data_IF_156419705403
#
_entry.id   IF_156419705403
#
_cell.length_a   1.000
_cell.length_b   1.000
_cell.length_c   1.000
_cell.angle_alpha   90.00
_cell.angle_beta   90.00
_cell.angle_gamma   90.00
#
_symmetry.space_group_name_H-M   'P 1'
#
loop_
_entity.id
_entity.type
_entity.pdbx_description
1 polymer ?
#
# COMPACT_ATOMS: atom_id res chain seq x y z
N UNK A 1 -13.71 -21.38 3.55
CA UNK A 1 -12.06 -20.97 3.61
C UNK A 1 -11.64 -20.41 4.02
N UNK A 2 -10.83 -20.08 5.20
CA UNK A 2 -9.90 -19.11 5.48
C UNK A 2 -9.06 -18.69 4.54
N UNK A 3 -8.99 -17.15 5.00
CA UNK A 3 -8.12 -16.10 3.77
C UNK A 3 -6.73 -17.00 3.95
N UNK A 4 -6.52 -17.16 5.02
CA UNK A 4 -4.92 -17.57 5.28
C UNK A 4 -4.77 -19.28 4.16
N UNK A 5 -5.82 -19.86 4.05
CA UNK A 5 -5.64 -21.01 3.63
C UNK A 5 -5.77 -20.83 1.92
N UNK A 6 -5.97 -19.47 1.36
CA UNK A 6 -6.05 -19.51 0.11
C UNK A 6 -4.84 -19.52 -0.85
N UNK A 7 -5.00 -20.59 -2.06
CA UNK A 7 -3.95 -20.11 -2.33
C UNK A 7 -3.96 -19.24 -3.56
N UNK A 8 -2.32 -18.72 -3.42
CA UNK A 8 -2.29 -17.45 -4.33
C UNK A 8 -2.06 -17.93 -6.02
N UNK A 9 -2.56 -17.42 -7.05
CA UNK A 9 -2.38 -17.73 -8.25
C UNK A 9 -1.24 -16.21 -9.00
N UNK A 10 -0.21 -16.34 -9.49
CA UNK A 10 0.53 -15.38 -10.02
C UNK A 10 -0.60 -15.67 -10.95
N UNK A 11 -0.75 -13.78 -11.41
CA UNK A 11 -1.06 -13.76 -12.96
C UNK A 11 -0.49 -12.21 -13.31
N UNK A 12 0.66 -12.62 -14.45
CA UNK A 12 1.30 -10.82 -14.41
C UNK A 12 0.77 -9.99 -14.74
N UNK A 13 1.08 -8.97 -14.65
CA UNK A 13 0.54 -7.23 -15.21
C UNK A 13 0.72 -7.41 -16.70
N UNK A 14 -0.06 -6.90 -17.83
CA UNK A 14 -0.21 -6.58 -18.88
C UNK A 14 0.68 -5.16 -19.07
N UNK A 15 1.70 -5.14 -19.94
CA UNK A 15 3.23 -3.91 -19.28
C UNK A 15 2.65 -3.55 -21.18
N UNK A 16 2.47 -2.14 -21.32
CA UNK A 16 2.94 -1.42 -22.26
C UNK A 16 3.82 -2.34 -23.34
N UNK A 17 3.52 -1.62 -24.78
CA UNK A 17 5.10 -2.12 -25.60
C UNK A 17 6.43 -0.86 -25.53
N UNK A 18 6.17 -0.33 -25.23
CA UNK A 18 7.02 1.13 -25.58
C UNK A 18 7.39 1.64 -23.72
N UNK A 19 7.56 1.10 -22.95
CA UNK A 19 8.50 0.87 -21.54
C UNK A 19 10.13 0.13 -21.72
N UNK A 20 10.86 0.61 -20.75
CA UNK A 20 11.72 -0.13 -20.43
C UNK A 20 11.93 -0.78 -19.21
N UNK A 21 11.89 -1.82 -19.16
CA UNK A 21 11.39 -3.10 -17.77
C UNK A 21 12.92 -3.39 -16.75
N UNK A 22 13.59 -3.13 -16.03
CA UNK A 22 14.10 -3.86 -15.10
C UNK A 22 13.78 -4.59 -13.99
N UNK A 23 13.56 -5.95 -14.05
CA UNK A 23 13.36 -6.61 -13.30
C UNK A 23 14.20 -7.37 -12.42
N UNK A 24 13.44 -7.71 -11.48
CA UNK A 24 14.30 -8.47 -9.76
C UNK A 24 15.34 -8.29 -9.78
N UNK A 25 15.44 -6.30 -9.50
CA UNK A 25 16.38 -5.54 -9.21
C UNK A 25 16.67 -6.13 -7.35
N UNK A 26 17.15 -6.08 -6.89
CA UNK A 26 17.96 -6.03 -5.37
C UNK A 26 17.80 -5.08 -4.17
N UNK A 27 16.80 -4.80 -4.06
CA UNK A 27 17.22 -3.34 -3.11
C UNK A 27 17.56 -3.67 -1.40
N UNK A 28 17.49 -5.01 -0.99
CA UNK A 28 18.53 -5.70 0.13
C UNK A 28 18.85 -7.31 -0.36
N UNK A 29 19.29 -7.59 0.85
CA UNK A 29 19.36 -9.04 0.59
C UNK A 29 18.29 -9.94 1.73
N UNK A 30 18.28 -10.58 0.69
CA UNK A 30 16.83 -11.77 0.29
C UNK A 30 15.79 -12.36 -0.92
N UNK A 31 15.22 -13.27 -0.74
CA UNK A 31 14.52 -13.66 -2.11
C UNK A 31 13.10 -12.53 -2.47
N UNK A 32 12.96 -12.06 -0.88
CA UNK A 32 11.36 -11.05 -1.18
C UNK A 32 12.16 -9.62 -1.42
N UNK A 33 13.06 -8.87 -1.43
CA UNK A 33 13.67 -7.56 -1.12
C UNK A 33 14.31 -7.62 -3.01
N UNK A 34 13.14 -7.65 -3.82
CA UNK A 34 13.20 -7.21 -4.58
C UNK A 34 12.46 -6.49 -5.55
N UNK A 35 12.33 -5.81 -6.52
CA UNK A 35 11.61 -4.44 -6.95
C UNK A 35 11.35 -4.84 -8.92
N UNK A 36 10.71 -4.45 -9.37
CA UNK A 36 10.65 -3.99 -11.01
C UNK A 36 10.83 -3.05 -10.68
N UNK A 37 11.18 -2.62 -11.79
CA UNK A 37 11.18 -0.81 -12.58
C UNK A 37 10.57 -0.50 -13.78
N UNK A 38 9.81 -0.28 -14.15
CA UNK A 38 8.99 -0.18 -15.44
C UNK A 38 8.62 1.76 -15.76
N UNK A 39 9.89 1.85 -16.78
CA UNK A 39 10.07 3.47 -17.35
C UNK A 39 9.71 3.46 -18.85
N UNK A 40 8.75 4.70 -18.99
CA UNK A 40 8.23 4.78 -20.61
C UNK A 40 9.35 5.25 -21.14
N UNK A 41 9.53 4.95 -22.58
CA UNK A 41 10.80 4.90 -23.10
C UNK A 41 10.89 6.87 -23.99
N UNK A 42 10.59 7.71 -22.72
CA UNK A 42 11.17 8.99 -22.91
C UNK A 42 12.51 9.51 -22.53
N UNK A 43 13.16 11.36 -22.32
CA UNK A 43 14.16 11.45 -22.12
C UNK A 43 14.60 11.91 -20.76
N UNK A 44 12.71 11.95 -20.15
CA UNK A 44 12.77 12.42 -18.72
C UNK A 44 11.49 11.53 -18.20
N UNK A 45 11.35 11.22 -17.02
CA UNK A 45 10.37 10.61 -16.26
C UNK A 45 9.89 12.19 -15.14
N UNK A 46 8.51 12.13 -15.54
CA UNK A 46 7.62 12.90 -14.67
C UNK A 46 8.07 13.10 -13.26
N UNK A 47 7.82 11.83 -12.66
CA UNK A 47 8.12 11.26 -10.85
C UNK A 47 7.86 9.83 -10.62
N UNK A 48 7.69 9.23 -10.01
CA UNK A 48 7.86 8.01 -9.59
C UNK A 48 6.64 7.63 -9.05
N UNK A 49 6.11 6.36 -9.12
CA UNK A 49 4.71 5.74 -8.66
C UNK A 49 5.40 4.51 -7.82
N UNK A 50 5.16 4.72 -6.82
CA UNK A 50 5.91 3.23 -6.08
C UNK A 50 4.29 2.64 -5.29
N UNK A 51 3.85 0.91 -6.23
CA UNK A 51 3.06 0.52 -6.19
C UNK A 51 3.09 -0.68 -5.31
N UNK A 52 2.10 -0.70 -4.08
CA UNK A 52 2.75 -1.75 -3.18
C UNK A 52 1.38 -2.33 -2.69
N UNK A 53 1.46 -3.81 -3.43
CA UNK A 53 0.10 -4.87 -3.82
C UNK A 53 0.00 -5.09 -2.08
N UNK A 54 -1.27 -5.31 -2.35
CA UNK A 54 -2.38 -5.79 -1.07
C UNK A 54 -2.02 -7.46 -1.29
N UNK A 55 -2.89 -8.51 -0.24
CA UNK A 55 -2.85 -9.79 -0.06
C UNK A 55 -3.05 -10.23 1.69
N UNK A 56 -3.43 -9.48 2.18
CA UNK A 56 -3.40 -9.47 4.26
C UNK A 56 -1.91 -9.65 4.41
N UNK A 57 -1.05 -9.42 4.22
CA UNK A 57 0.75 -9.32 3.87
C UNK A 57 0.79 -10.68 4.07
N UNK A 58 -0.16 -11.86 4.12
CA UNK A 58 0.44 -13.29 3.32
C UNK A 58 0.55 -14.03 2.57
N UNK A 59 0.67 -13.34 1.34
CA UNK A 59 0.46 -13.76 -0.11
C UNK A 59 -0.39 -12.39 -1.07
N UNK A 60 1.44 -12.31 -2.42
CA UNK A 60 0.98 -11.73 -3.55
C UNK A 60 2.83 -11.27 -3.67
N UNK A 61 2.69 -10.79 -5.13
CA UNK A 61 3.85 -11.00 -5.65
C UNK A 61 4.01 -9.23 -6.61
N UNK A 62 5.16 -8.89 -6.27
CA UNK A 62 4.96 -7.37 -7.17
C UNK A 62 4.89 -7.72 -8.77
N UNK A 63 4.41 -7.20 -10.02
CA UNK A 63 4.09 -6.83 -11.12
C UNK A 63 3.02 -7.88 -11.24
N UNK A 64 2.40 -8.13 -10.54
CA UNK A 64 0.79 -9.15 -10.79
C UNK A 64 -0.36 -8.23 -11.63
N UNK A 65 -1.21 -8.92 -12.20
CA UNK A 65 -2.22 -8.18 -12.30
C UNK A 65 -2.74 -7.19 -11.51
N UNK A 66 -2.85 -6.75 -10.16
CA UNK A 66 -3.01 -5.43 -9.24
C UNK A 66 -1.84 -4.54 -9.93
N UNK A 67 -0.84 -4.58 -10.42
CA UNK A 67 -0.29 -3.72 -10.71
C UNK A 67 -0.82 -2.90 -12.16
N UNK A 68 -1.55 -3.47 -12.54
CA UNK A 68 -2.69 -2.90 -13.79
C UNK A 68 -3.12 -1.46 -13.90
N UNK A 69 -3.29 -0.99 -12.76
CA UNK A 69 -3.97 0.16 -12.65
C UNK A 69 -2.83 1.29 -12.79
N UNK A 70 -1.87 1.17 -11.95
CA UNK A 70 -0.91 1.57 -11.26
C UNK A 70 -0.14 1.90 -13.17
N UNK A 71 0.36 0.78 -13.97
CA UNK A 71 1.12 0.92 -15.22
C UNK A 71 0.22 1.69 -16.18
N UNK A 72 -0.35 2.61 -16.14
CA UNK A 72 -1.26 3.23 -16.57
C UNK A 72 -0.59 4.76 -16.91
N UNK A 73 0.10 5.25 -15.51
CA UNK A 73 0.92 6.29 -15.46
C UNK A 73 2.27 6.58 -16.30
N UNK A 74 2.05 5.18 -16.84
CA UNK A 74 3.55 4.97 -17.77
C UNK A 74 3.09 6.35 -18.98
N UNK A 75 2.06 6.33 -19.20
CA UNK A 75 1.53 7.16 -20.89
C UNK A 75 1.53 8.68 -20.31
N UNK A 76 1.26 8.68 -19.02
CA UNK A 76 1.86 10.41 -18.43
C UNK A 76 3.57 10.89 -17.60
N UNK A 77 4.27 9.79 -18.59
CA UNK A 77 5.43 9.79 -18.15
C UNK A 77 5.94 9.84 -16.59
N UNK A 78 5.03 8.92 -15.73
CA UNK A 78 6.04 8.36 -14.38
C UNK A 78 6.26 7.26 -14.97
N UNK A 79 7.74 7.12 -13.82
CA UNK A 79 8.22 5.58 -14.19
C UNK A 79 7.25 5.22 -12.99
N UNK A 80 7.17 3.46 -13.28
CA UNK A 80 5.78 2.84 -11.94
C UNK A 80 7.31 1.73 -11.45
N UNK A 81 7.56 1.88 -9.65
CA UNK A 81 7.95 0.67 -9.44
C UNK A 81 6.98 -0.38 -8.57
N UNK A 82 7.17 -1.47 -8.11
CA UNK A 82 6.99 -2.72 -7.77
C UNK A 82 7.30 -3.23 -6.76
N UNK A 83 7.85 -3.23 -5.53
CA UNK A 83 8.19 -3.92 -4.75
C UNK A 83 7.91 -5.33 -4.51
N UNK A 84 8.44 -6.25 -4.42
CA UNK A 84 8.06 -7.18 -3.44
C UNK A 84 8.61 -6.96 -1.71
N UNK A 85 7.72 -7.64 -0.68
CA UNK A 85 8.14 -7.27 0.47
C UNK A 85 7.86 -8.83 1.27
N UNK A 86 8.18 -8.72 2.40
CA UNK A 86 8.23 -9.91 3.60
C UNK A 86 7.05 -10.72 3.80
N UNK A 87 6.77 -11.99 3.27
CA UNK A 87 5.18 -11.87 3.80
C UNK A 87 4.95 -13.06 5.04
N UNK A 88 3.63 -12.42 6.35
CA UNK A 88 3.55 -13.46 7.20
C UNK A 88 3.31 -14.45 6.84
N UNK A 89 3.39 -15.79 7.52
CA UNK A 89 2.78 -16.47 8.16
C UNK A 89 1.96 -16.85 9.49
N UNK A 90 1.41 -18.00 9.83
CA UNK A 90 1.06 -18.46 10.70
C UNK A 90 1.47 -18.66 11.98
N UNK A 91 2.98 -18.53 11.14
CA UNK A 91 4.35 -19.14 11.90
C UNK A 91 4.95 -17.69 12.62
N UNK A 92 5.70 -17.29 11.23
CA UNK A 92 6.12 -15.90 11.25
C UNK A 92 5.64 -14.70 11.00
N UNK A 93 6.03 -14.10 11.57
CA UNK A 93 5.47 -12.83 11.53
C UNK A 93 6.46 -11.60 11.62
N UNK A 94 6.28 -10.98 10.39
CA UNK A 94 7.38 -9.86 9.88
C UNK A 94 6.82 -8.21 10.20
N UNK A 95 5.25 -7.96 10.22
CA UNK A 95 4.80 -6.93 10.89
C UNK A 95 5.44 -6.39 11.99
N UNK A 96 5.96 -5.01 12.06
CA UNK A 96 5.80 -3.95 11.22
C UNK A 96 7.53 -3.90 10.56
N UNK A 97 8.26 -4.76 10.16
CA UNK A 97 9.44 -4.79 9.55
C UNK A 97 8.37 -4.21 7.65
N UNK A 98 7.67 -5.07 7.08
CA UNK A 98 7.56 -4.32 6.30
C UNK A 98 7.47 -3.02 5.92
N UNK A 99 7.25 -2.02 6.92
CA UNK A 99 7.26 -0.82 6.64
C UNK A 99 9.12 -0.40 6.74
N UNK A 100 10.05 -0.84 6.92
CA UNK A 100 11.14 -0.34 7.04
C UNK A 100 12.01 -1.20 5.81
N UNK A 101 10.69 -2.06 5.06
CA UNK A 101 11.32 -2.64 3.67
C UNK A 101 11.09 -1.37 2.45
N UNK A 102 9.65 -1.10 2.54
CA UNK A 102 9.49 -0.34 1.77
C UNK A 102 10.00 1.17 1.46
N UNK A 103 10.68 2.02 3.19
CA UNK A 103 11.85 2.57 3.36
C UNK A 103 12.99 2.36 2.87
N UNK A 104 13.44 1.34 2.77
CA UNK A 104 14.43 0.63 1.97
C UNK A 104 14.59 0.58 0.49
N UNK A 105 13.37 0.33 -0.17
CA UNK A 105 13.03 0.29 -1.35
C UNK A 105 13.14 2.39 -1.85
N UNK A 106 12.80 3.18 -1.17
CA UNK A 106 13.11 4.39 -1.17
C UNK A 106 14.49 5.09 -1.35
N UNK A 107 15.03 4.74 -0.51
CA UNK A 107 16.63 4.57 -0.33
C UNK A 107 17.11 3.94 -1.59
N UNK A 108 16.79 2.84 -1.56
CA UNK A 108 17.76 2.35 -3.07
C UNK A 108 17.09 3.13 -4.37
N UNK A 109 16.10 3.23 -4.23
CA UNK A 109 15.86 4.35 -5.78
C UNK A 109 16.21 5.73 -5.41
N UNK A 110 16.27 6.44 -4.52
CA UNK A 110 17.32 7.69 -4.30
C UNK A 110 18.42 7.68 -4.86
N UNK A 111 19.62 6.10 -4.12
CA UNK A 111 20.83 5.80 -4.70
C UNK A 111 21.03 5.87 -5.97
N UNK A 112 19.91 5.13 -6.77
CA UNK A 112 20.03 4.50 -7.94
C UNK A 112 19.45 5.54 -9.11
N UNK A 113 19.04 6.36 -8.77
CA UNK A 113 18.22 7.02 -9.89
C UNK A 113 18.28 7.84 -11.42
N UNK A 114 19.71 7.72 -11.45
CA UNK A 114 20.24 7.99 -12.03
C UNK A 114 20.70 7.05 -13.15
N UNK A 115 21.49 5.63 -12.47
CA UNK A 115 21.25 4.23 -12.94
C UNK A 115 20.01 3.79 -13.76
N UNK A 116 18.81 3.91 -13.23
CA UNK A 116 17.71 3.18 -13.69
C UNK A 116 16.73 4.85 -14.34
N UNK A 117 17.74 6.33 -14.40
CA UNK A 117 16.76 7.28 -15.15
C UNK A 117 15.48 7.75 -14.78
N UNK A 118 15.72 7.67 -13.21
CA UNK A 118 14.19 7.99 -12.44
C UNK A 118 14.64 9.62 -12.33
N UNK A 119 13.10 10.21 -12.06
CA UNK A 119 13.25 11.61 -11.30
C UNK A 119 12.51 11.43 -10.04
N UNK A 120 13.48 11.68 -9.11
CA UNK A 120 12.83 11.62 -7.44
C UNK A 120 11.93 12.48 -6.85
N UNK A 121 12.33 13.70 -7.96
CA UNK A 121 11.85 15.16 -7.33
C UNK A 121 10.10 14.96 -7.25
N UNK A 122 9.09 14.23 -7.57
CA UNK A 122 7.79 13.81 -7.34
C UNK A 122 7.44 12.36 -7.80
N UNK A 123 7.35 11.70 -6.03
CA UNK A 123 6.85 10.41 -5.28
C UNK A 123 5.91 10.39 -4.73
N UNK A 124 5.45 9.28 -5.32
CA UNK A 124 3.93 9.28 -4.79
C UNK A 124 4.15 7.52 -4.89
N UNK A 125 3.43 7.42 -3.31
CA UNK A 125 2.83 6.14 -2.75
C UNK A 125 1.29 5.77 -3.18
N UNK A 126 1.56 4.28 -3.91
CA UNK A 126 0.15 3.66 -4.39
C UNK A 126 0.23 2.38 -4.21
N UNK A 127 -1.10 1.91 -3.18
CA UNK A 127 -1.25 0.95 -2.60
C UNK A 127 -2.84 0.53 -2.49
N UNK A 128 -2.72 -0.99 -2.61
CA UNK A 128 -4.05 -1.40 -2.13
C UNK A 128 -4.49 -2.26 -1.22
N UNK A 129 -5.19 -2.75 -0.33
CA UNK A 129 -5.21 -3.66 0.60
C UNK A 129 -4.73 -3.12 1.62
N UNK A 130 -3.71 -4.43 2.02
CA UNK A 130 -2.61 -4.25 2.93
C UNK A 130 -1.40 -3.61 2.35
N UNK A 131 -1.46 -3.20 0.81
CA UNK A 131 -0.41 -2.71 0.68
C UNK A 131 -1.08 -0.99 0.48
N UNK A 132 -2.19 -0.37 0.63
CA UNK A 132 -2.26 0.64 1.22
C UNK A 132 -2.03 0.95 2.89
N UNK A 133 -2.44 0.02 3.58
CA UNK A 133 -1.83 0.38 4.91
C UNK A 133 -0.16 0.16 4.82
N UNK A 134 0.74 -0.16 4.42
CA UNK A 134 2.04 -0.23 4.30
C UNK A 134 2.21 1.29 3.28
N UNK A 135 1.58 1.79 2.49
CA UNK A 135 1.72 3.03 1.81
C UNK A 135 1.44 4.03 2.70
N UNK A 136 0.74 3.94 3.92
CA UNK A 136 -0.16 5.21 4.78
C UNK A 136 0.80 5.13 5.75
N UNK A 137 1.05 3.81 6.30
CA UNK A 137 2.54 3.73 7.32
C UNK A 137 3.64 4.32 7.12
N UNK A 138 3.60 4.25 5.97
CA UNK A 138 5.43 4.53 5.23
C UNK A 138 5.38 5.82 5.37
N UNK A 139 4.47 6.34 4.61
CA UNK A 139 4.32 8.26 4.87
C UNK A 139 4.68 8.80 5.92
N UNK A 140 3.81 8.21 6.55
CA UNK A 140 3.20 8.28 8.41
C UNK A 140 4.53 8.32 8.69
N UNK A 141 5.35 7.18 8.72
CA UNK A 141 5.95 7.01 9.17
C UNK A 141 7.48 7.81 9.16
N UNK A 142 7.29 8.21 8.28
CA UNK A 142 8.58 9.66 7.30
C UNK A 142 8.24 10.80 8.32
N UNK A 143 6.95 11.35 7.86
CA UNK A 143 6.46 12.33 8.16
C UNK A 143 6.29 12.56 9.27
N UNK A 144 6.51 11.84 10.70
CA UNK A 144 6.60 11.78 12.05
C UNK A 144 7.42 11.38 12.38
N UNK A 145 8.92 11.30 11.27
CA UNK A 145 10.30 11.00 11.94
C UNK A 145 9.82 10.07 12.86
N UNK A 146 9.02 8.51 12.44
CA UNK A 146 9.33 7.36 13.79
C UNK A 146 9.93 6.50 12.44
N UNK A 147 11.06 5.35 13.21
CA UNK A 147 11.26 4.32 12.86
C UNK A 147 10.53 3.14 12.51
N UNK A 148 9.48 2.39 11.82
CA UNK A 148 8.66 1.41 12.25
C UNK A 148 9.29 0.13 11.51
N UNK A 149 9.69 -0.76 12.31
CA UNK A 149 10.47 -2.28 11.52
C UNK A 149 12.12 -2.15 11.43
N UNK A 150 12.56 -3.07 11.29
CA UNK A 150 13.77 -3.10 11.39
C UNK A 150 14.01 -3.39 10.23
N UNK A 151 15.52 -2.62 9.79
CA UNK A 151 15.74 -2.25 8.18
C UNK A 151 16.72 -3.45 7.95
N UNK A 152 16.29 -4.35 6.76
CA UNK A 152 16.47 -5.52 6.01
C UNK A 152 17.94 -5.72 6.21
N UNK A 153 18.75 -6.05 5.94
CA UNK A 153 19.98 -6.71 5.50
C UNK A 153 20.19 -6.49 4.68
N UNK A 154 21.65 -5.79 4.21
CA UNK A 154 21.92 -4.81 2.72
C UNK A 154 21.34 -4.47 2.27
N UNK A 155 20.37 -3.66 2.63
CA UNK A 155 19.66 -2.62 2.42
C UNK A 155 20.75 -1.07 2.34
N UNK A 156 20.17 -0.37 1.24
CA UNK A 156 20.89 0.78 1.18
C UNK A 156 20.79 2.04 2.22
N UNK A 157 21.85 2.40 2.49
CA UNK A 157 21.62 3.37 3.71
C UNK A 157 22.23 5.05 2.51
N UNK A 158 21.05 5.60 2.80
CA UNK A 158 20.37 6.85 1.91
C UNK A 158 19.36 7.61 2.50
N UNK A 159 19.27 9.14 2.19
CA UNK A 159 17.97 9.85 2.30
C UNK A 159 16.85 8.99 2.17
N UNK A 160 16.01 9.51 2.24
CA UNK A 160 14.62 8.87 1.68
C UNK A 160 13.70 10.47 0.95
N UNK A 161 13.59 10.37 -0.10
CA UNK A 161 12.61 11.43 -0.84
C UNK A 161 11.63 11.64 -0.22
N UNK A 162 11.51 12.83 -0.57
CA UNK A 162 9.86 13.56 0.25
C UNK A 162 9.09 12.44 -0.99
N UNK A 163 7.62 12.67 0.18
CA UNK A 163 6.75 11.81 -0.45
C UNK A 163 5.69 12.90 -1.15
N UNK A 164 5.83 12.75 -2.15
CA UNK A 164 4.38 14.26 -2.37
C UNK A 164 2.89 13.57 -2.89
N UNK A 165 2.48 12.54 -2.82
CA UNK A 165 1.01 12.37 -2.34
C UNK A 165 1.02 10.58 -1.96
N UNK A 166 0.18 10.15 -1.45
CA UNK A 166 -0.11 8.98 -1.17
C UNK A 166 -1.54 8.45 -1.65
N UNK A 167 -1.80 7.49 -2.29
CA UNK A 167 -3.49 6.64 -2.59
C UNK A 167 -3.27 5.65 -2.05
N UNK A 168 -4.33 5.45 -1.23
CA UNK A 168 -4.98 3.90 -0.52
C UNK A 168 -5.90 3.34 -1.05
N UNK A 169 -6.06 2.28 -1.73
CA UNK A 169 -7.63 1.59 -1.79
C UNK A 169 -7.70 0.43 -0.60
N UNK A 170 -8.54 0.93 -0.41
CA UNK A 170 -9.98 -0.46 0.56
C UNK A 170 -8.74 -1.05 1.95
N UNK A 171 -7.82 0.14 2.43
CA UNK A 171 -7.11 -0.56 3.11
C UNK A 171 -7.39 -0.82 4.56
N UNK A 172 -6.92 -1.89 5.31
CA UNK A 172 -7.48 -2.63 6.56
C UNK A 172 -6.27 -1.06 7.58
N UNK A 173 -7.23 -0.03 8.13
CA UNK A 173 -6.27 0.48 9.02
C UNK A 173 -6.55 0.53 10.53
N UNK A 174 -7.98 0.67 11.02
CA UNK A 174 -7.59 0.58 12.07
C UNK A 174 -8.67 -1.37 12.60
N UNK A 175 -7.65 -2.32 12.71
CA UNK A 175 -8.46 -3.39 12.44
C UNK A 175 -9.14 -4.35 13.48
N UNK A 176 -9.46 -3.52 14.89
CA UNK A 176 -10.08 -4.27 15.74
C UNK A 176 -11.82 -3.79 15.44
N UNK A 177 -11.71 -3.27 14.41
CA UNK A 177 -13.34 -2.25 14.15
C UNK A 177 -13.86 -2.94 12.84
N UNK A 178 -13.20 -4.03 12.45
CA UNK A 178 -13.85 -4.80 11.31
C UNK A 178 -15.36 -5.28 11.50
N UNK A 179 -15.17 -6.16 12.76
CA UNK A 179 -16.54 -7.08 13.24
C UNK A 179 -17.62 -5.70 13.18
N UNK A 180 -17.23 -4.93 14.47
CA UNK A 180 -18.35 -3.75 14.04
C UNK A 180 -18.79 -3.00 13.46
N UNK A 181 -17.90 -2.37 12.60
CA UNK A 181 -18.21 -2.00 11.20
C UNK A 181 -19.28 -3.18 10.39
N UNK A 182 -18.78 -3.76 10.26
CA UNK A 182 -19.53 -4.87 9.36
C UNK A 182 -20.89 -5.11 9.72
N UNK A 183 -21.00 -5.12 10.80
CA UNK A 183 -22.13 -5.23 11.36
C UNK A 183 -22.76 -3.83 11.47
N UNK A 184 -22.49 -2.98 11.50
CA UNK A 184 -23.16 -1.20 11.34
C UNK A 184 -23.84 -0.97 9.87
N UNK A 185 -22.90 -2.32 8.94
CA UNK A 185 -23.16 -1.79 7.94
C UNK A 185 -24.03 -2.90 7.09
N UNK A 186 -24.41 -3.84 7.94
CA UNK A 186 -25.25 -5.27 7.54
C UNK A 186 -24.33 -6.13 6.21
N UNK A 187 -23.13 -5.95 6.33
CA UNK A 187 -22.44 -6.72 5.49
C UNK A 187 -22.36 -7.97 5.95
N UNK A 188 -22.26 -9.84 5.45
CA UNK A 188 -21.58 -10.09 6.29
C UNK A 188 -20.42 -10.41 5.61
N UNK A 189 -19.29 -10.47 6.94
CA UNK A 189 -17.49 -10.91 5.89
C UNK A 189 -17.80 -11.84 5.46
N UNK A 190 -16.65 -11.60 4.01
CA UNK A 190 -16.57 -13.05 3.31
C UNK A 190 -15.63 -14.24 3.58
N UNK A 191 -14.73 -13.40 4.88
CA UNK A 191 -13.74 -14.59 5.32
C UNK A 191 -14.52 -14.91 7.00
N UNK A 192 -15.32 -16.09 7.41
CA UNK A 192 -15.77 -16.17 8.52
C UNK A 192 -15.04 -16.13 10.25
N UNK A 193 -13.52 -16.02 9.32
CA UNK A 193 -12.40 -15.82 10.84
C UNK A 193 -12.14 -14.34 11.40
N UNK A 194 -12.67 -13.27 10.48
CA UNK A 194 -12.64 -12.08 10.19
C UNK A 194 -12.69 -11.62 11.83
N UNK A 195 -11.86 -11.02 12.38
CA UNK A 195 -11.58 -10.34 14.13
C UNK A 195 -11.07 -11.83 14.47
N UNK A 196 -10.60 -13.02 14.53
CA UNK A 196 -10.29 -14.07 15.69
C UNK A 196 -8.39 -13.54 14.92
N UNK A 197 -7.95 -14.48 16.03
CA UNK A 197 -6.89 -14.43 15.77
C UNK A 197 -5.98 -15.63 14.19
N UNK A 198 -7.12 -16.00 13.88
CA UNK A 198 -6.39 -16.94 12.93
C UNK A 198 -6.81 -15.86 10.91
N UNK A 199 -7.54 -14.77 11.34
CA UNK A 199 -7.64 -13.59 10.07
C UNK A 199 -6.36 -13.02 9.77
N UNK A 200 -6.31 -12.51 8.71
CA UNK A 200 -5.25 -11.64 8.54
C UNK A 200 -4.45 -10.85 9.25
N UNK A 201 -5.89 -9.91 9.75
CA UNK A 201 -5.54 -8.90 10.54
C UNK A 201 -4.78 -9.35 12.20
N UNK A 202 -5.32 -10.25 12.78
CA UNK A 202 -4.94 -11.42 13.27
C UNK A 202 -3.63 -11.85 13.57
N UNK A 203 -3.31 -12.62 12.36
CA UNK A 203 -1.68 -13.03 11.95
C UNK A 203 -1.23 -11.91 12.17
N UNK A 204 -1.29 -10.69 11.56
CA UNK A 204 -0.35 -9.83 11.48
C UNK A 204 0.36 -9.10 13.01
N UNK A 205 -1.28 -9.39 13.65
CA UNK A 205 -0.91 -9.08 15.09
C UNK A 205 -0.55 -9.88 16.02
N UNK A 206 0.68 -11.12 15.66
CA UNK A 206 1.38 -11.74 16.38
C UNK A 206 0.15 -13.14 16.91
N UNK A 207 -0.53 -13.35 15.77
CA UNK A 207 -1.92 -14.67 16.09
C UNK A 207 -2.74 -14.12 17.16
N UNK A 208 -3.18 -12.82 17.49
CA UNK A 208 -3.97 -12.41 18.36
C UNK A 208 -4.96 -12.12 17.84
N UNK A 209 -6.20 -12.18 18.79
CA UNK A 209 -7.47 -11.07 17.82
C UNK A 209 -7.39 -9.55 18.45
N UNK A 210 -7.44 -9.00 17.31
CA UNK A 210 -7.35 -7.58 17.17
C UNK A 210 -7.99 -6.83 18.47
N UNK A 211 -9.55 -7.52 19.03
CA UNK A 211 -10.04 -6.57 19.45
C UNK A 211 -9.27 -6.76 21.24
N UNK A 212 -8.47 -7.76 21.66
CA UNK A 212 -7.81 -8.15 23.01
C UNK A 212 -6.33 -7.35 23.08
N UNK A 213 -5.89 -6.71 21.60
CA UNK A 213 -4.61 -5.75 21.75
C UNK A 213 -4.36 -4.54 21.32
N UNK A 214 -5.37 -3.88 22.07
CA UNK A 214 -5.39 -2.79 21.48
C UNK A 214 -3.93 -1.81 21.56
N UNK A 215 -2.93 -2.08 21.61
CA UNK A 215 -1.81 -1.72 21.80
C UNK A 215 -0.69 -1.94 20.52
N UNK A 216 -0.99 -3.44 19.67
CA UNK A 216 -0.64 -3.54 18.59
C UNK A 216 -1.29 -2.60 17.30
N UNK A 217 -3.12 -3.05 17.64
CA UNK A 217 -3.93 -2.50 16.81
C UNK A 217 -3.39 -0.89 16.61
N UNK A 218 -3.03 0.06 17.32
CA UNK A 218 -2.20 1.17 17.47
C UNK A 218 -1.03 1.34 16.78
N UNK A 219 -0.39 0.32 17.08
CA UNK A 219 0.99 0.12 15.99
C UNK A 219 0.36 0.13 14.80
N UNK A 220 -0.50 -0.77 14.37
CA UNK A 220 -0.64 -0.70 13.20
C UNK A 220 -1.64 0.25 12.47
N UNK A 221 -1.95 0.97 13.09
CA UNK A 221 -2.91 2.42 12.57
C UNK A 221 -2.21 3.60 12.23
N UNK A 222 -2.22 4.29 10.85
CA UNK A 222 -1.50 5.01 10.26
C UNK A 222 -1.75 6.45 11.01
N UNK A 223 -2.66 6.43 11.12
CA UNK A 223 -3.21 7.59 12.33
C UNK A 223 -2.36 7.83 13.18
N UNK A 224 -1.90 7.12 14.09
CA UNK A 224 -1.01 7.01 15.21
C UNK A 224 0.23 7.90 14.97
N UNK A 225 0.61 7.74 13.76
CA UNK A 225 2.19 8.36 12.86
C UNK A 225 1.63 9.70 12.43
N UNK A 226 0.42 10.27 12.13
CA UNK A 226 0.32 11.11 11.95
C UNK A 226 0.83 12.57 11.91
N UNK A 227 1.28 13.36 11.08
CA UNK A 227 1.71 14.60 11.73
C UNK A 227 1.30 15.75 10.47
N UNK A 228 1.83 17.02 10.92
CA UNK A 228 1.15 18.53 10.18
C UNK A 228 1.80 17.86 8.97
N UNK A 229 3.38 17.43 8.77
CA UNK A 229 4.17 16.96 7.72
C UNK A 229 3.40 15.41 6.32
N UNK A 230 2.53 14.82 6.79
CA UNK A 230 1.92 14.12 6.30
C UNK A 230 1.87 15.17 4.58
N UNK A 231 2.01 13.93 3.86
CA UNK A 231 1.70 14.21 2.59
C UNK A 231 0.28 14.37 1.91
N UNK A 232 -0.20 15.06 0.89
CA UNK A 232 -1.72 15.03 0.69
C UNK A 232 -1.77 13.44 0.92
N UNK A 233 -3.26 13.28 0.84
CA UNK A 233 -4.01 12.09 1.06
C UNK A 233 -5.24 11.65 0.71
N UNK A 234 -5.47 10.62 -0.76
CA UNK A 234 -6.38 9.87 -1.20
C UNK A 234 -6.84 8.79 -1.15
N UNK A 235 -8.06 8.10 -0.31
CA UNK A 235 -8.86 7.42 -0.28
C UNK A 235 -9.99 6.87 -0.76
N UNK A 236 -9.43 5.74 -1.45
CA UNK A 236 -10.67 4.93 -2.07
C UNK A 236 -11.68 3.84 -1.71
N UNK A 237 -12.40 3.56 -1.64
CA UNK A 237 -13.29 2.43 -1.14
C UNK A 237 -14.54 1.91 -2.00
N UNK A 238 -14.61 0.48 -1.68
CA UNK A 238 -16.31 0.30 -2.22
C UNK A 238 -17.12 0.11 -1.33
N UNK A 239 -18.41 0.72 -1.24
CA UNK A 239 -19.33 0.33 -0.03
C UNK A 239 -20.02 -0.87 0.29
N UNK A 240 -19.95 -1.67 -0.87
CA UNK A 240 -20.03 -3.15 -0.89
C UNK A 240 -19.18 -4.12 -0.41
N UNK A 241 -17.80 -3.67 0.05
CA UNK A 241 -16.58 -4.20 0.18
C UNK A 241 -16.94 -5.01 1.41
N UNK A 242 -17.12 -6.78 1.21
CA UNK A 242 -16.91 -7.71 2.43
C UNK A 242 -15.72 -7.78 2.32
N UNK A 243 -14.28 -7.83 2.49
CA UNK A 243 -13.39 -7.93 3.25
C UNK A 243 -12.69 -7.33 3.95
N UNK A 244 -13.00 -5.43 3.94
CA UNK A 244 -12.48 -4.48 4.45
C UNK A 244 -13.61 -3.76 4.42
N UNK A 245 -13.91 -3.50 5.38
CA UNK A 245 -15.22 -2.56 5.54
C UNK A 245 -14.98 -1.05 5.27
N UNK A 246 -15.43 -0.64 4.12
CA UNK A 246 -15.26 0.98 4.23
C UNK A 246 -15.07 2.25 4.63
N UNK A 247 -15.74 2.13 5.79
CA UNK A 247 -15.35 2.35 7.11
C UNK A 247 -14.44 2.25 8.52
N UNK A 248 -13.35 1.52 7.26
CA UNK A 248 -11.93 1.86 7.84
C UNK A 248 -11.22 2.98 7.09
N UNK A 249 -11.65 3.21 5.60
CA UNK A 249 -11.10 4.73 4.58
C UNK A 249 -11.90 5.75 5.55
N UNK A 250 -13.27 5.49 5.75
CA UNK A 250 -13.90 6.98 6.46
C UNK A 250 -13.41 7.16 7.43
N UNK A 251 -13.22 6.48 8.08
CA UNK A 251 -12.48 6.40 9.87
C UNK A 251 -11.02 7.46 9.19
N UNK A 252 -10.61 6.83 8.84
CA UNK A 252 -8.61 7.28 8.46
C UNK A 252 -9.27 8.94 7.78
N UNK A 253 -9.76 9.38 6.70
CA UNK A 253 -10.02 10.38 6.25
C UNK A 253 -10.22 11.13 7.78
N UNK A 254 -11.07 10.83 8.26
CA UNK A 254 -11.51 12.00 9.23
C UNK A 254 -10.11 12.28 10.35
N UNK A 255 -9.91 11.04 10.47
CA UNK A 255 -8.23 11.35 11.32
C UNK A 255 -7.18 11.60 10.89
N UNK A 256 -7.13 11.88 9.34
CA UNK A 256 -5.91 12.65 9.00
C UNK A 256 -6.47 14.34 8.80
N UNK A 257 -7.95 14.46 8.47
CA UNK A 257 -8.65 15.96 8.80
C UNK A 257 -8.40 16.46 9.98
N UNK A 258 -8.25 15.87 11.20
CA UNK A 258 -8.32 16.19 12.36
C UNK A 258 -6.79 16.41 12.83
N UNK A 259 -5.93 15.54 12.20
CA UNK A 259 -4.42 15.53 13.16
C UNK A 259 -3.55 16.33 12.00
N UNK A 260 -3.84 16.55 10.73
CA UNK A 260 -2.80 17.03 9.68
C UNK A 260 -3.44 18.44 9.37
N UNK A 261 -5.11 18.59 10.01
CA UNK A 261 -5.24 19.84 9.30
C UNK A 261 -5.63 20.02 7.89
N UNK A 262 -5.86 19.19 7.48
CA UNK A 262 -5.91 19.59 4.98
C UNK A 262 -6.83 18.46 5.16
N UNK A 263 -7.69 18.32 4.50
CA UNK A 263 -8.55 17.54 4.10
C UNK A 263 -8.03 16.15 2.96
N UNK A 264 -8.32 15.30 3.59
CA UNK A 264 -8.18 14.14 2.58
C UNK A 264 -9.19 13.69 1.56
N UNK A 265 -8.64 13.73 0.21
CA UNK A 265 -9.12 13.51 -0.90
C UNK A 265 -10.19 11.83 -0.79
N UNK A 266 -11.61 11.77 -1.08
CA UNK A 266 -11.81 10.79 -0.83
C UNK A 266 -12.94 10.56 -2.20
N UNK A 267 -12.98 9.15 -2.48
CA UNK A 267 -14.42 8.59 -3.30
C UNK A 267 -14.79 6.81 -2.68
N UNK A 268 -15.69 7.36 -2.64
CA UNK A 268 -16.80 5.76 -2.56
C UNK A 268 -17.76 5.42 -3.26
N UNK A 269 -16.90 3.89 -3.73
CA UNK A 269 -17.25 3.69 -5.18
C UNK A 269 -18.67 2.69 -4.88
N UNK A 270 -20.22 3.55 -5.15
CA UNK A 270 -21.12 2.69 -4.94
C UNK A 270 -21.50 1.83 -5.09
N UNK A 271 -21.22 0.55 -4.65
CA UNK A 271 -21.93 -1.31 -4.82
C UNK A 271 -20.27 -1.82 -5.19
N UNK A 272 -19.10 -0.96 -5.47
CA UNK A 272 -17.71 -1.58 -5.35
C UNK A 272 -17.73 -2.80 -4.39
N UNK A 273 -16.88 -4.02 -4.65
CA UNK A 273 -16.01 -4.89 -4.02
C UNK A 273 -14.77 -4.95 -3.64
N UNK A 274 -14.25 -5.70 -2.53
CA UNK A 274 -12.80 -5.46 -2.32
C UNK A 274 -12.01 -5.81 -4.02
N UNK A 275 -10.48 -5.12 -4.33
CA UNK A 275 -10.12 -5.44 -5.50
C UNK A 275 -10.19 -4.87 -6.56
N UNK A 276 -8.97 -4.59 -7.61
CA UNK A 276 -8.59 -3.35 -8.65
C UNK A 276 -9.54 -3.88 -9.39
N UNK A 277 -10.85 -4.66 -9.78
CA UNK A 277 -11.71 -4.53 -10.85
C UNK A 277 -12.42 -3.46 -11.14
N UNK A 278 -13.25 -2.71 -9.89
CA UNK A 278 -13.98 -1.64 -9.75
C UNK A 278 -13.37 -0.47 -9.54
N UNK A 279 -12.31 -0.66 -9.53
CA UNK A 279 -11.45 0.89 -9.47
C UNK A 279 -10.55 1.20 -10.56
N UNK A 280 -10.11 0.05 -12.14
CA UNK A 280 -9.39 0.32 -12.99
C UNK A 280 -10.35 0.99 -13.94
N UNK A 281 -10.75 1.95 -13.76
CA UNK A 281 -11.51 3.02 -14.68
C UNK A 281 -11.41 4.07 -15.29
N UNK A 282 -11.47 4.37 -16.38
CA UNK A 282 -11.08 5.89 -16.82
C UNK A 282 -11.46 6.83 -15.69
N UNK A 283 -12.45 6.97 -15.67
CA UNK A 283 -12.67 7.98 -14.14
C UNK A 283 -11.69 7.95 -13.45
N UNK A 284 -11.64 7.00 -13.00
CA UNK A 284 -11.05 6.64 -11.54
C UNK A 284 -9.49 7.15 -12.05
N UNK A 285 -8.80 6.96 -12.97
CA UNK A 285 -7.49 7.24 -13.20
C UNK A 285 -7.31 8.55 -13.36
N UNK A 286 -8.27 9.47 -13.82
CA UNK A 286 -8.19 10.99 -14.14
C UNK A 286 -8.32 11.35 -12.70
N UNK A 287 -9.07 10.87 -11.98
CA UNK A 287 -8.90 11.11 -10.69
C UNK A 287 -7.70 11.43 -9.46
N UNK A 288 -7.19 10.39 -10.30
CA UNK A 288 -5.85 10.01 -9.93
C UNK A 288 -5.02 11.18 -10.37
N UNK A 289 -4.69 10.95 -11.59
CA UNK A 289 -3.72 12.12 -12.12
C UNK A 289 -3.65 13.47 -11.76
N UNK A 290 -4.90 13.60 -11.45
CA UNK A 290 -5.44 15.22 -10.98
C UNK A 290 -5.05 15.72 -9.68
N UNK A 291 -4.82 14.32 -8.82
CA UNK A 291 -4.55 14.45 -7.62
C UNK A 291 -3.72 14.86 -7.20
N UNK A 292 -2.42 14.14 -7.96
CA UNK A 292 -1.08 13.96 -7.99
C UNK A 292 -0.64 14.95 -8.91
N UNK A 293 -1.07 15.52 -9.75
CA UNK A 293 -0.92 16.94 -10.45
C UNK A 293 -0.80 18.55 -9.70
N UNK A 294 -1.76 18.44 -8.50
CA UNK A 294 -1.89 19.49 -7.84
C UNK A 294 -0.41 20.12 -7.07
#
# INVERSE_FOLDING_TARGET
MLFKDKIYQYVPAKVPDNVTIFRDVDYASGARHQLDIYRPKTQHTVGVIVDIYGGGLLRGEKSSYKLQPSLRFLADHYAVVSPNYSLNTVHTNHFPNQIAEIRAVLSFLVAHAETYGLNMTEVVLIGESSGAQLAVLTAASISGSVMLGEKPAGATSGELPEISHVIGFYGPYQVDQFVPQFKKLGITPKFSETGSKLSFEGIMLNNQRPADVPELVAQANPATYFSQKMPPLYLLAGTADDVVPYLQSVKLAQEYDDIVGQSAKTTWVSGAHHGPSDFDTDDIYQQKLAFIRQ
#
